data_IF_791008381214
#
_entry.id   IF_791008381214
#
_cell.length_a   1.000
_cell.length_b   1.000
_cell.length_c   1.000
_cell.angle_alpha   90.00
_cell.angle_beta   90.00
_cell.angle_gamma   90.00
#
_symmetry.space_group_name_H-M   'P 1'
#
loop_
_entity.id
_entity.type
_entity.pdbx_description
1 polymer ?
#
# COMPACT_ATOMS: atom_id res chain seq x y z
N UNK A 1 -4.26 -57.61 10.89
CA UNK A 1 -5.04 -57.99 9.73
C UNK A 1 -3.82 -57.64 8.82
N UNK A 2 -2.98 -58.87 8.56
CA UNK A 2 -1.70 -59.30 7.59
C UNK A 2 -2.04 -60.17 6.84
N UNK A 3 -1.84 -59.67 5.42
CA UNK A 3 -1.47 -61.16 4.03
C UNK A 3 -0.76 -60.54 3.83
N UNK A 4 0.34 -60.77 3.99
CA UNK A 4 1.41 -61.27 2.94
C UNK A 4 1.57 -62.12 2.04
N UNK A 5 1.22 -62.27 0.64
CA UNK A 5 1.56 -63.24 -0.41
C UNK A 5 2.83 -63.66 -0.93
N UNK A 6 3.59 -64.54 -0.57
CA UNK A 6 5.10 -65.08 -1.23
C UNK A 6 4.27 -66.37 -2.07
N UNK A 7 5.16 -66.09 -3.21
CA UNK A 7 5.66 -67.33 -3.99
C UNK A 7 6.17 -67.29 -4.97
N UNK A 8 7.65 -68.06 -5.17
CA UNK A 8 9.01 -68.44 -5.80
C UNK A 8 8.86 -69.43 -6.82
N UNK A 9 10.20 -69.05 -7.70
CA UNK A 9 10.37 -70.09 -8.96
C UNK A 9 10.07 -70.07 -10.36
N UNK A 10 10.41 -70.02 -11.16
CA UNK A 10 11.55 -71.11 -11.26
C UNK A 10 13.13 -70.42 -12.52
N UNK A 11 14.00 -70.55 -12.42
CA UNK A 11 15.37 -70.39 -13.17
C UNK A 11 15.49 -71.78 -14.57
N UNK A 12 15.70 -70.76 -15.65
CA UNK A 12 15.90 -71.90 -16.53
C UNK A 12 17.06 -71.10 -17.15
N UNK A 13 18.20 -72.11 -17.26
CA UNK A 13 19.32 -71.82 -18.29
C UNK A 13 19.42 -72.73 -19.37
N UNK A 14 19.64 -71.82 -20.52
CA UNK A 14 20.15 -72.95 -21.83
C UNK A 14 21.18 -72.01 -22.25
N UNK A 15 22.39 -73.08 -22.63
CA UNK A 15 23.19 -72.91 -23.35
C UNK A 15 23.70 -71.91 -24.41
N UNK A 16 25.40 -71.87 -24.84
CA UNK A 16 25.51 -71.09 -25.85
C UNK A 16 25.69 -71.66 -27.09
N UNK A 17 26.07 -70.76 -28.27
CA UNK A 17 26.42 -70.79 -29.46
C UNK A 17 26.45 -69.80 -30.22
N UNK A 18 27.86 -69.53 -31.21
CA UNK A 18 28.64 -68.68 -31.70
C UNK A 18 28.36 -67.87 -33.12
N UNK A 19 28.32 -66.28 -33.10
CA UNK A 19 29.01 -66.05 -34.83
C UNK A 19 27.79 -65.31 -35.13
N UNK A 20 27.57 -64.10 -35.51
CA UNK A 20 27.81 -63.12 -36.40
C UNK A 20 27.52 -61.59 -36.25
N UNK A 21 28.50 -60.90 -36.52
CA UNK A 21 28.48 -59.47 -36.81
C UNK A 21 27.36 -58.94 -37.39
N UNK A 22 26.90 -58.27 -37.15
CA UNK A 22 26.27 -57.18 -38.04
C UNK A 22 25.49 -55.68 -37.18
N UNK A 23 26.18 -54.76 -37.56
CA UNK A 23 26.06 -53.43 -36.95
C UNK A 23 25.00 -52.58 -37.12
N UNK A 24 23.60 -53.02 -36.26
CA UNK A 24 22.48 -52.28 -36.31
C UNK A 24 22.70 -51.43 -34.76
N UNK A 25 22.94 -49.85 -35.76
CA UNK A 25 22.87 -49.14 -34.84
C UNK A 25 21.70 -48.53 -34.80
N UNK A 26 20.81 -49.15 -33.73
CA UNK A 26 19.37 -48.78 -33.11
C UNK A 26 19.55 -47.35 -32.52
N UNK A 27 19.21 -46.25 -32.62
CA UNK A 27 19.59 -45.27 -31.76
C UNK A 27 18.07 -45.78 -30.82
N UNK A 28 18.07 -45.77 -29.68
CA UNK A 28 17.27 -45.43 -28.66
C UNK A 28 16.29 -43.73 -28.51
N UNK A 29 15.38 -43.90 -29.24
CA UNK A 29 15.26 -42.59 -28.79
C UNK A 29 14.09 -43.14 -27.85
N UNK A 30 14.44 -43.26 -26.73
CA UNK A 30 13.44 -43.04 -25.51
C UNK A 30 12.58 -41.57 -25.39
N UNK A 31 11.54 -41.74 -26.08
CA UNK A 31 10.71 -40.40 -25.89
C UNK A 31 10.39 -40.25 -24.99
N UNK A 32 10.16 -39.04 -24.33
CA UNK A 32 10.41 -38.32 -22.89
C UNK A 32 8.79 -38.23 -23.21
N UNK A 33 8.02 -39.13 -23.22
CA UNK A 33 6.22 -39.34 -22.84
C UNK A 33 6.31 -40.21 -21.63
N UNK A 34 6.38 -39.09 -21.08
CA UNK A 34 5.79 -38.95 -19.08
C UNK A 34 4.69 -37.91 -19.01
N UNK A 35 3.94 -37.99 -20.37
CA UNK A 35 2.60 -37.04 -20.60
C UNK A 35 1.44 -37.38 -19.50
N UNK A 36 1.67 -36.07 -18.65
CA UNK A 36 0.29 -35.70 -18.46
C UNK A 36 -0.66 -37.20 -17.73
N UNK A 37 -0.52 -38.14 -17.25
CA UNK A 37 -1.35 -39.24 -16.74
C UNK A 37 -1.35 -39.38 -15.23
N UNK A 38 -0.93 -38.59 -14.06
CA UNK A 38 -1.35 -38.38 -13.33
C UNK A 38 -1.90 -37.24 -13.09
N UNK A 39 -3.37 -36.67 -12.87
CA UNK A 39 -4.57 -35.56 -12.36
C UNK A 39 -4.45 -34.71 -13.42
N UNK A 40 -5.49 -35.13 -14.65
CA UNK A 40 -6.12 -34.28 -15.32
C UNK A 40 -5.45 -33.74 -16.47
N UNK A 41 -6.24 -33.98 -17.61
CA UNK A 41 -5.58 -33.39 -19.05
C UNK A 41 -5.52 -31.46 -18.80
N UNK A 42 -4.49 -31.35 -19.18
CA UNK A 42 -4.05 -29.61 -19.36
C UNK A 42 -5.00 -29.38 -20.58
N UNK A 43 -5.79 -28.90 -20.09
CA UNK A 43 -6.96 -27.87 -21.55
C UNK A 43 -6.61 -26.31 -21.50
N UNK A 44 -6.89 -26.14 -20.52
CA UNK A 44 -6.65 -24.37 -20.33
C UNK A 44 -5.54 -23.69 -20.60
N UNK A 45 -5.87 -22.84 -21.07
CA UNK A 45 -5.06 -21.12 -21.09
C UNK A 45 -4.58 -20.83 -19.96
N UNK A 46 -2.55 -21.15 -20.34
CA UNK A 46 -1.98 -20.10 -19.49
C UNK A 46 -1.97 -18.52 -19.96
N UNK A 47 -1.57 -18.15 -18.77
CA UNK A 47 -1.56 -16.62 -18.47
C UNK A 47 -0.47 -16.04 -19.40
N UNK A 48 -0.35 -15.00 -20.26
CA UNK A 48 0.43 -14.13 -20.81
C UNK A 48 1.16 -13.81 -20.19
N UNK A 49 2.34 -13.39 -20.44
CA UNK A 49 3.38 -12.35 -19.42
C UNK A 49 2.59 -11.51 -18.97
N UNK A 50 2.14 -10.43 -19.94
CA UNK A 50 1.38 -9.26 -19.21
C UNK A 50 0.51 -9.18 -18.37
N UNK A 51 -0.13 -10.38 -18.24
CA UNK A 51 -0.99 -10.56 -17.03
C UNK A 51 -0.38 -10.43 -15.51
N UNK A 52 0.14 -11.28 -15.52
CA UNK A 52 1.19 -11.78 -14.40
C UNK A 52 2.14 -10.77 -14.04
N UNK A 53 2.75 -9.70 -14.92
CA UNK A 53 3.75 -8.26 -14.90
C UNK A 53 2.78 -7.26 -14.22
N UNK A 54 1.47 -7.19 -15.03
CA UNK A 54 0.31 -6.05 -14.33
C UNK A 54 0.32 -6.42 -13.29
N UNK A 55 0.16 -7.45 -12.47
CA UNK A 55 -0.42 -8.34 -11.31
C UNK A 55 1.18 -7.92 -10.37
N UNK A 56 2.32 -8.25 -10.94
CA UNK A 56 3.56 -7.56 -10.12
C UNK A 56 3.70 -6.16 -10.12
N UNK A 57 3.79 -5.34 -10.80
CA UNK A 57 3.80 -4.25 -10.67
C UNK A 57 3.13 -3.53 -9.85
N UNK A 58 1.24 -4.10 -9.82
CA UNK A 58 0.59 -4.24 -8.65
C UNK A 58 1.03 -3.87 -7.07
N UNK A 59 1.47 -5.61 -7.51
CA UNK A 59 1.77 -6.04 -5.94
C UNK A 59 2.62 -5.02 -5.37
N UNK A 60 3.86 -4.68 -6.51
CA UNK A 60 5.11 -3.85 -5.71
C UNK A 60 4.45 -2.48 -5.80
N UNK A 61 3.58 -1.90 -6.25
CA UNK A 61 3.14 -1.07 -5.22
C UNK A 61 2.33 -0.55 -4.16
N UNK A 62 1.87 -1.60 -4.18
CA UNK A 62 0.64 -2.03 -2.85
C UNK A 62 1.73 -2.40 -1.66
N UNK A 63 3.15 -2.83 -1.77
CA UNK A 63 4.13 -2.88 -0.80
C UNK A 63 4.21 -1.22 0.02
N UNK A 64 4.14 -0.47 -0.75
CA UNK A 64 4.54 1.06 -0.61
C UNK A 64 3.41 1.70 0.68
N UNK A 65 2.27 0.77 1.24
CA UNK A 65 1.37 1.12 1.39
C UNK A 65 1.38 1.03 3.09
N UNK A 66 2.11 0.51 3.93
CA UNK A 66 2.40 0.03 4.67
C UNK A 66 3.45 1.69 5.44
N UNK A 67 4.70 1.81 4.41
CA UNK A 67 5.53 3.09 4.66
C UNK A 67 4.78 4.39 4.82
N UNK A 68 3.93 4.18 3.64
CA UNK A 68 2.86 5.72 3.53
C UNK A 68 2.23 5.74 4.91
N UNK A 69 1.39 4.74 4.91
CA UNK A 69 0.65 4.83 6.39
C UNK A 69 1.53 5.54 7.82
N UNK A 70 2.71 4.52 7.81
CA UNK A 70 3.55 5.40 9.20
C UNK A 70 3.49 6.66 8.84
N UNK A 71 4.50 6.91 7.64
CA UNK A 71 5.37 8.44 7.87
C UNK A 71 3.59 9.55 7.84
N UNK A 72 2.19 9.13 7.23
CA UNK A 72 1.30 9.79 7.85
C UNK A 72 1.26 9.84 9.53
N UNK A 73 0.93 9.21 9.81
CA UNK A 73 1.12 8.88 11.34
C UNK A 73 1.75 9.60 12.23
N UNK A 74 3.25 9.39 12.07
CA UNK A 74 4.48 10.18 12.36
C UNK A 74 4.39 11.07 12.28
N UNK A 75 4.13 12.02 11.10
CA UNK A 75 4.04 13.62 10.49
C UNK A 75 2.84 14.09 11.60
N UNK A 76 1.85 13.07 11.61
CA UNK A 76 0.78 13.87 12.42
C UNK A 76 0.76 14.03 13.95
N UNK A 77 2.05 12.72 14.08
CA UNK A 77 2.33 13.05 15.76
C UNK A 77 3.27 13.50 15.84
N UNK A 78 3.61 14.40 15.20
CA UNK A 78 5.13 15.14 15.13
C UNK A 78 4.82 16.77 14.97
N UNK A 79 3.94 17.24 13.85
CA UNK A 79 3.00 18.27 14.10
C UNK A 79 2.50 18.25 15.58
N UNK A 80 1.47 17.39 15.97
CA UNK A 80 0.84 17.47 17.22
C UNK A 80 1.48 17.97 18.70
N UNK A 81 3.04 17.10 18.42
CA UNK A 81 3.88 17.70 19.67
C UNK A 81 4.53 18.89 19.36
N UNK A 82 4.84 19.37 18.09
CA UNK A 82 5.55 21.02 17.70
C UNK A 82 4.66 21.72 18.58
N UNK A 83 3.32 21.61 18.39
CA UNK A 83 2.30 22.65 18.09
C UNK A 83 2.15 22.81 19.92
N UNK A 84 2.30 21.53 20.68
CA UNK A 84 2.31 21.59 22.12
C UNK A 84 3.66 22.17 22.89
N UNK A 85 4.71 21.93 22.03
CA UNK A 85 6.04 22.11 22.80
C UNK A 85 6.17 23.81 22.14
N UNK A 86 5.95 24.61 21.26
CA UNK A 86 5.15 25.95 20.80
C UNK A 86 4.76 26.58 22.05
N UNK A 87 3.26 25.57 22.18
CA UNK A 87 2.35 26.42 23.11
C UNK A 87 2.69 26.81 24.75
N UNK A 88 3.57 25.67 25.36
CA UNK A 88 4.04 25.46 26.35
C UNK A 88 5.13 26.50 26.65
N UNK A 89 6.11 26.73 26.01
CA UNK A 89 7.06 27.86 25.66
C UNK A 89 6.75 29.34 26.11
N UNK A 90 5.82 29.09 24.52
CA UNK A 90 4.98 30.94 24.69
C UNK A 90 4.12 31.28 25.73
N UNK A 91 3.39 30.06 26.63
CA UNK A 91 2.63 30.48 27.76
C UNK A 91 3.99 30.58 28.83
N UNK A 92 4.74 30.47 28.94
CA UNK A 92 6.18 30.11 29.71
C UNK A 92 6.41 31.80 29.76
N UNK A 93 6.92 31.87 28.44
CA UNK A 93 7.67 33.59 28.40
C UNK A 93 6.54 34.04 28.58
N UNK A 94 5.27 34.16 28.45
CA UNK A 94 4.38 34.97 28.92
C UNK A 94 4.02 35.25 30.47
N UNK A 95 4.31 34.36 30.97
CA UNK A 95 4.69 34.51 32.50
C UNK A 95 5.91 35.37 33.02
N UNK A 96 6.70 35.43 31.99
CA UNK A 96 7.56 36.35 32.48
C UNK A 96 7.23 38.25 31.78
N UNK A 97 6.78 37.70 31.51
CA UNK A 97 6.23 39.34 30.53
C UNK A 97 5.88 40.39 31.64
N UNK A 98 6.46 41.76 31.95
CA UNK A 98 5.76 42.37 32.40
C UNK A 98 4.85 43.46 32.19
N UNK A 99 4.72 43.28 30.48
CA UNK A 99 3.50 43.83 29.99
C UNK A 99 2.53 43.37 30.12
N UNK A 100 1.38 43.72 29.95
CA UNK A 100 -0.12 42.85 30.32
C UNK A 100 0.30 42.19 28.63
N UNK A 101 0.08 43.55 27.80
CA UNK A 101 -0.63 43.17 26.59
C UNK A 101 0.07 41.94 25.59
N UNK A 102 1.43 42.09 26.10
CA UNK A 102 2.81 40.89 25.25
C UNK A 102 2.29 39.58 26.42
N UNK A 103 1.88 39.70 27.28
CA UNK A 103 1.59 38.53 27.74
C UNK A 103 0.90 37.45 27.46
N UNK A 104 -0.61 38.76 27.14
CA UNK A 104 -1.91 38.23 26.63
C UNK A 104 -1.63 37.65 25.23
N UNK A 105 -0.80 38.45 24.12
CA UNK A 105 -0.64 38.00 22.81
C UNK A 105 0.22 36.84 22.95
N UNK A 106 0.98 36.56 23.75
CA UNK A 106 1.59 35.52 23.45
C UNK A 106 0.79 33.94 24.71
N UNK A 107 0.12 34.44 25.48
CA UNK A 107 -1.40 33.64 25.85
C UNK A 107 -1.97 33.31 24.71
N UNK A 108 -2.46 33.82 24.30
CA UNK A 108 -3.77 33.44 23.30
C UNK A 108 -3.16 32.81 21.93
N UNK A 109 -1.97 33.04 21.98
CA UNK A 109 -1.03 32.29 20.84
C UNK A 109 -0.82 30.51 21.41
N UNK A 110 -0.41 30.70 22.08
CA UNK A 110 -0.06 29.06 23.22
C UNK A 110 -1.50 28.54 23.08
N UNK A 111 -2.95 29.24 22.96
CA UNK A 111 -3.93 28.32 23.11
C UNK A 111 -4.29 28.69 22.18
N UNK A 112 -4.11 28.90 21.08
CA UNK A 112 -4.49 28.74 19.57
C UNK A 112 -3.65 27.63 19.38
N UNK A 113 -2.57 27.09 19.37
CA UNK A 113 -1.30 25.83 19.58
C UNK A 113 -2.21 25.23 19.99
N UNK A 114 -2.46 25.06 21.52
CA UNK A 114 -3.06 24.19 22.21
C UNK A 114 -4.56 23.31 20.93
N UNK A 115 -5.04 24.57 20.87
CA UNK A 115 -6.55 23.89 19.97
C UNK A 115 -6.17 23.11 18.46
N UNK A 116 -4.83 23.89 17.85
CA UNK A 116 -4.24 23.14 16.88
C UNK A 116 -3.64 21.52 17.28
N UNK A 117 -3.43 21.70 17.73
CA UNK A 117 -3.04 20.19 18.70
C UNK A 117 -4.28 19.52 18.58
N UNK A 118 -5.08 19.69 19.49
CA UNK A 118 -6.29 19.17 19.93
C UNK A 118 -7.15 18.53 18.13
N UNK A 119 -6.84 19.81 17.19
CA UNK A 119 -7.53 19.26 16.22
C UNK A 119 -6.87 18.53 15.04
N UNK A 120 -5.43 18.56 15.34
CA UNK A 120 -4.52 17.55 14.57
C UNK A 120 -4.70 15.77 15.75
N UNK A 121 -5.02 15.67 17.15
CA UNK A 121 -5.12 14.47 17.93
C UNK A 121 -6.62 13.95 17.15
N UNK A 122 -7.74 14.53 17.14
CA UNK A 122 -8.87 14.46 16.39
C UNK A 122 -8.67 13.98 14.78
N UNK A 123 -7.80 14.34 14.09
CA UNK A 123 -7.81 13.95 12.98
C UNK A 123 -6.68 12.35 13.36
N UNK A 124 -5.65 12.53 14.23
CA UNK A 124 -5.14 11.15 13.96
C UNK A 124 -6.28 9.96 14.72
N UNK A 125 -6.95 10.55 15.11
CA UNK A 125 -8.35 9.31 15.62
C UNK A 125 -9.09 8.95 14.07
N UNK A 126 -9.22 9.49 12.92
CA UNK A 126 -9.54 9.52 11.98
C UNK A 126 -8.57 8.41 10.81
N UNK A 127 -7.11 8.96 11.72
CA UNK A 127 -6.13 8.63 10.18
C UNK A 127 -5.71 7.15 10.54
N UNK A 128 -5.68 6.80 11.72
CA UNK A 128 -5.25 5.54 12.35
C UNK A 128 -6.45 4.20 11.61
N UNK A 129 -7.54 4.37 11.79
CA UNK A 129 -8.35 3.51 11.13
C UNK A 129 -8.30 3.25 9.82
N UNK A 130 -8.13 4.50 9.06
CA UNK A 130 -7.96 4.85 7.31
C UNK A 130 -6.50 4.27 7.08
N UNK A 131 -5.90 4.04 8.17
CA UNK A 131 -4.11 3.88 7.97
C UNK A 131 -4.51 1.91 7.78
N UNK A 132 -5.24 1.92 8.88
CA UNK A 132 -5.62 -0.27 9.36
C UNK A 132 -5.77 -0.63 7.95
N UNK A 133 -6.70 -0.03 7.33
CA UNK A 133 -7.76 0.20 6.34
C UNK A 133 -7.19 -0.13 4.84
N UNK A 134 -6.01 1.14 4.70
CA UNK A 134 -5.42 0.62 3.99
C UNK A 134 -4.45 -0.13 3.78
N UNK A 135 -3.67 -0.35 4.87
CA UNK A 135 -2.77 -1.87 5.13
C UNK A 135 -3.58 -3.15 4.75
N UNK A 136 -4.55 -3.06 4.47
CA UNK A 136 -5.78 -4.50 3.64
C UNK A 136 -5.42 -4.50 2.88
N UNK A 137 -4.60 -3.37 1.69
CA UNK A 137 -3.48 -3.57 0.45
C UNK A 137 -2.88 -4.88 0.71
N UNK A 138 -1.90 -5.23 1.52
CA UNK A 138 -1.34 -6.43 2.44
C UNK A 138 -2.40 -7.66 1.83
N UNK A 139 -3.42 -7.48 2.13
CA UNK A 139 -4.36 -8.70 1.66
C UNK A 139 -4.54 -8.89 0.14
N UNK A 140 -4.56 -8.08 -0.94
CA UNK A 140 -4.40 -7.80 -2.22
C UNK A 140 -3.25 -8.56 -2.61
N UNK A 141 -1.84 -8.00 -2.67
CA UNK A 141 0.05 -8.18 -2.25
C UNK A 141 -0.26 -9.32 -1.68
N UNK A 142 -0.77 -10.19 -0.90
CA UNK A 142 -0.50 -11.30 -0.39
C UNK A 142 -1.35 -12.38 -1.37
N UNK A 143 -2.36 -11.97 -1.42
CA UNK A 143 -3.23 -12.84 -2.67
C UNK A 143 -2.89 -12.83 -4.18
N UNK A 144 -2.17 -12.00 -4.62
CA UNK A 144 -1.24 -12.01 -5.88
C UNK A 144 0.09 -12.76 -5.73
N UNK A 145 0.47 -12.75 -4.28
CA UNK A 145 2.16 -13.56 -4.20
C UNK A 145 1.73 -15.02 -4.19
N UNK A 146 0.45 -15.04 -3.21
CA UNK A 146 -0.15 -16.74 -3.27
C UNK A 146 -0.27 -17.52 -4.71
N UNK A 147 -0.93 -16.58 -5.31
CA UNK A 147 -1.22 -16.97 -6.55
C UNK A 147 -0.64 -17.02 -7.65
N UNK A 148 0.66 -16.20 -7.82
CA UNK A 148 2.26 -16.35 -8.35
C UNK A 148 3.13 -17.45 -8.17
N UNK A 149 2.98 -17.62 -6.75
CA UNK A 149 3.79 -19.02 -6.13
C UNK A 149 2.81 -19.98 -6.28
N UNK A 150 1.55 -20.15 -5.88
CA UNK A 150 1.19 -21.57 -6.77
C UNK A 150 1.25 -21.30 -8.42
N UNK A 151 1.13 -20.79 -9.45
CA UNK A 151 1.41 -20.68 -10.37
C UNK A 151 2.89 -21.23 -11.08
N UNK A 152 3.28 -20.76 -10.23
CA UNK A 152 4.89 -21.19 -10.69
C UNK A 152 5.60 -22.18 -10.24
N UNK A 153 5.02 -23.12 -9.39
CA UNK A 153 5.17 -24.33 -8.78
C UNK A 153 4.43 -25.05 -9.46
N UNK A 154 3.42 -25.05 -10.24
CA UNK A 154 2.27 -25.83 -11.04
C UNK A 154 2.70 -26.11 -12.66
N UNK A 155 3.99 -26.10 -12.79
CA UNK A 155 4.64 -26.45 -14.02
C UNK A 155 5.69 -27.84 -14.15
N UNK A 156 5.60 -28.32 -15.15
CA UNK A 156 6.40 -29.42 -15.29
C UNK A 156 7.23 -28.87 -16.79
N UNK A 157 8.85 -28.75 -16.47
CA UNK A 157 9.45 -27.65 -17.56
C UNK A 157 7.96 -27.10 -18.59
N UNK A 158 8.76 -26.73 -19.57
CA UNK A 158 8.24 -25.68 -20.47
C UNK A 158 7.23 -26.40 -21.22
N UNK A 159 6.27 -27.68 -20.83
CA UNK A 159 6.08 -28.48 -21.49
C UNK A 159 4.26 -28.29 -20.77
N UNK A 160 4.49 -28.23 -19.83
CA UNK A 160 3.02 -27.82 -18.99
C UNK A 160 3.36 -26.44 -17.80
N UNK A 161 2.22 -26.37 -17.81
CA UNK A 161 2.32 -24.87 -16.81
C UNK A 161 1.38 -23.97 -16.90
N UNK A 162 1.25 -22.95 -15.98
CA UNK A 162 0.10 -21.83 -16.18
C UNK A 162 0.43 -20.32 -16.25
N UNK A 163 2.02 -20.17 -16.51
CA UNK A 163 2.55 -18.82 -16.62
C UNK A 163 3.15 -19.03 -18.10
N UNK A 164 3.35 -17.56 -19.23
CA UNK A 164 4.40 -17.71 -20.00
C UNK A 164 5.86 -17.22 -19.44
N UNK A 165 6.83 -17.38 -19.67
CA UNK A 165 8.07 -17.27 -19.88
C UNK A 165 8.06 -15.34 -20.26
N UNK A 166 7.42 -15.17 -21.71
CA UNK A 166 7.73 -14.17 -22.42
C UNK A 166 6.25 -14.23 -23.35
N UNK A 167 5.72 -12.81 -23.27
CA UNK A 167 4.43 -12.74 -24.38
C UNK A 167 3.39 -14.02 -24.68
N UNK A 168 3.48 -14.28 -25.56
CA UNK A 168 2.34 -15.14 -25.62
C UNK A 168 3.14 -16.78 -26.20
N UNK A 169 4.52 -16.82 -25.38
CA UNK A 169 5.15 -17.87 -25.94
C UNK A 169 5.31 -19.10 -25.05
N UNK A 170 6.74 -19.27 -24.84
CA UNK A 170 6.78 -20.88 -24.01
C UNK A 170 6.43 -21.07 -22.47
N UNK A 171 5.61 -21.66 -21.82
CA UNK A 171 5.51 -21.77 -20.67
C UNK A 171 7.04 -21.18 -19.96
N UNK A 172 6.77 -20.66 -18.76
CA UNK A 172 8.19 -20.50 -17.79
C UNK A 172 8.27 -21.60 -16.96
N UNK A 173 10.09 -22.17 -17.32
CA UNK A 173 10.64 -22.87 -16.86
C UNK A 173 11.24 -22.93 -15.70
N UNK A 174 11.44 -21.94 -14.89
CA UNK A 174 11.21 -21.52 -13.72
C UNK A 174 11.46 -20.32 -12.83
N UNK A 175 11.20 -19.95 -11.66
CA UNK A 175 10.68 -18.90 -11.29
C UNK A 175 11.34 -17.53 -11.39
N UNK A 176 12.93 -17.43 -12.45
CA UNK A 176 13.60 -16.35 -12.60
C UNK A 176 13.17 -15.35 -13.33
N UNK A 177 11.95 -15.43 -13.96
CA UNK A 177 11.21 -14.61 -14.86
C UNK A 177 10.35 -13.45 -13.68
N UNK A 178 9.99 -14.49 -12.89
CA UNK A 178 9.28 -13.76 -11.31
C UNK A 178 10.57 -12.81 -10.22
N UNK A 179 11.57 -12.74 -10.65
CA UNK A 179 12.28 -12.23 -9.69
C UNK A 179 12.40 -10.90 -9.01
N UNK A 180 11.17 -10.17 -10.34
CA UNK A 180 11.08 -9.04 -9.99
C UNK A 180 9.66 -8.57 -9.29
N UNK A 181 8.86 -9.68 -8.96
CA UNK A 181 7.81 -9.69 -8.58
C UNK A 181 8.39 -9.96 -6.80
N UNK A 182 7.27 -9.06 -6.13
CA UNK A 182 7.55 -9.16 -4.73
C UNK A 182 6.74 -10.22 -4.03
N UNK A 183 6.95 -11.48 -4.41
CA UNK A 183 6.31 -13.02 -4.09
C UNK A 183 7.47 -13.00 -2.91
N UNK A 184 6.27 -13.42 -1.62
CA UNK A 184 6.77 -13.62 -0.36
C UNK A 184 7.72 -12.88 0.43
N UNK A 185 7.81 -11.52 -0.32
CA UNK A 185 8.96 -10.44 0.35
C UNK A 185 8.38 -9.80 1.59
N UNK A 186 9.34 -9.94 2.64
CA UNK A 186 8.65 -8.96 4.08
C UNK A 186 8.10 -7.83 3.59
N UNK A 187 7.23 -7.16 4.23
CA UNK A 187 6.86 -6.07 4.42
C UNK A 187 8.42 -4.57 4.77
N UNK A 188 8.43 -4.09 4.01
CA UNK A 188 9.48 -2.62 4.58
C UNK A 188 8.58 -1.53 4.72
N UNK A 189 8.82 -1.05 6.38
CA UNK A 189 7.89 0.25 6.66
C UNK A 189 8.64 1.38 6.33
N UNK A 190 9.83 1.12 5.42
CA UNK A 190 10.52 2.55 5.14
C UNK A 190 10.92 2.76 3.80
N UNK A 191 10.20 2.21 2.80
CA UNK A 191 10.18 2.15 1.37
C UNK A 191 9.54 3.50 0.67
N UNK A 192 10.21 3.90 -0.13
CA UNK A 192 9.98 5.53 -1.08
C UNK A 192 8.47 4.79 -1.73
N UNK A 193 7.92 5.91 -1.21
CA UNK A 193 6.22 5.88 -1.09
C UNK A 193 6.08 6.61 -2.78
N UNK A 194 6.77 7.29 -3.33
CA UNK A 194 6.90 7.75 -4.44
C UNK A 194 6.19 7.13 -5.85
N UNK A 195 5.21 7.74 -6.52
CA UNK A 195 4.89 7.91 -7.59
C UNK A 195 3.50 6.92 -7.48
N UNK A 196 3.34 6.30 -6.00
CA UNK A 196 2.00 5.89 -5.47
C UNK A 196 0.48 6.59 -5.96
N UNK A 197 0.81 7.89 -6.27
CA UNK A 197 -0.10 8.29 -6.66
C UNK A 197 -0.61 8.66 -7.97
N UNK A 198 0.46 7.77 -8.99
CA UNK A 198 0.32 7.75 -10.40
C UNK A 198 -0.07 6.03 -10.81
N UNK A 199 -0.36 5.00 -9.96
CA UNK A 199 -0.88 3.82 -9.79
C UNK A 199 -2.11 3.75 -9.44
N UNK A 200 -1.97 4.55 -8.46
CA UNK A 200 -4.14 4.45 -7.51
C UNK A 200 -4.92 5.46 -7.97
N UNK A 201 -5.05 4.80 -9.33
CA UNK A 201 -6.17 5.88 -10.18
C UNK A 201 -7.45 6.14 -9.43
N UNK A 202 -8.12 7.07 -10.19
CA UNK A 202 -9.34 7.51 -9.84
C UNK A 202 -10.61 6.11 -9.49
N UNK A 203 -10.57 5.29 -10.10
CA UNK A 203 -11.67 4.01 -10.48
C UNK A 203 -10.54 2.90 -10.18
N UNK A 204 -9.66 3.14 -10.05
CA UNK A 204 -8.86 1.49 -10.02
C UNK A 204 -7.46 1.65 -9.79
N UNK A 205 -6.60 0.55 -10.24
CA UNK A 205 -5.42 0.34 -10.38
C UNK A 205 -4.79 0.46 -12.04
N UNK A 206 -3.94 1.11 -12.46
CA UNK A 206 -3.65 1.84 -13.39
C UNK A 206 -2.85 0.76 -14.36
N UNK A 207 -2.48 -0.07 -13.55
CA UNK A 207 -1.57 -1.51 -13.62
C UNK A 207 -1.87 -2.26 -14.27
N UNK A 208 -3.31 -2.52 -13.90
CA UNK A 208 -3.98 -3.29 -14.28
C UNK A 208 -4.96 -3.20 -15.64
N UNK A 209 -4.39 -3.76 -16.77
CA UNK A 209 -4.40 -3.41 -18.18
C UNK A 209 -4.68 -4.08 -19.43
N UNK A 210 -4.80 -5.59 -18.91
CA UNK A 210 -4.36 -6.57 -19.86
C UNK A 210 -5.58 -7.02 -19.95
N UNK A 211 -6.34 -7.00 -21.14
CA UNK A 211 -8.18 -7.36 -21.36
C UNK A 211 -8.07 -8.81 -21.77
N UNK A 212 -7.44 -9.45 -22.25
CA UNK A 212 -7.34 -10.40 -22.92
C UNK A 212 -6.02 -11.06 -22.40
N UNK A 213 -5.87 -11.96 -21.06
CA UNK A 213 -5.08 -12.61 -20.41
C UNK A 213 -4.39 -14.09 -20.91
N UNK A 214 -5.04 -14.69 -21.68
CA UNK A 214 -4.94 -16.08 -22.31
C UNK A 214 -4.21 -16.13 -23.18
N UNK A 215 -3.37 -17.18 -23.12
CA UNK A 215 -2.41 -17.56 -23.99
C UNK A 215 -3.31 -18.34 -25.03
N UNK A 216 -3.01 -17.67 -26.65
CA UNK A 216 -3.42 -18.32 -27.89
C UNK A 216 -3.03 -19.09 -28.47
N UNK A 217 -1.09 -19.30 -28.17
CA UNK A 217 -0.73 -19.99 -28.98
C UNK A 217 -0.32 -21.39 -28.61
N UNK A 218 1.18 -21.81 -28.36
CA UNK A 218 1.46 -22.78 -27.81
C UNK A 218 0.89 -23.34 -26.82
N UNK A 219 0.69 -22.03 -25.67
CA UNK A 219 0.55 -22.65 -24.19
C UNK A 219 -1.38 -22.16 -24.04
N UNK A 220 -1.97 -22.34 -25.14
CA UNK A 220 -3.13 -22.15 -24.54
C UNK A 220 -3.96 -23.63 -24.57
N UNK A 221 -3.40 -24.74 -24.22
CA UNK A 221 -3.77 -26.06 -24.00
C UNK A 221 -2.79 -26.25 -22.78
N UNK A 222 -2.31 -25.28 -22.00
CA UNK A 222 -0.88 -25.88 -20.90
C UNK A 222 -1.29 -25.83 -19.35
N UNK A 223 -2.64 -25.32 -19.29
CA UNK A 223 -2.85 -25.16 -17.03
C UNK A 223 -3.60 -25.77 -17.34
N UNK A 224 -3.54 -26.46 -16.01
CA UNK A 224 -4.87 -27.05 -15.19
C UNK A 224 -5.73 -26.80 -14.60
N UNK A 225 -5.42 -25.32 -14.27
CA UNK A 225 -5.83 -24.45 -13.23
C UNK A 225 -7.01 -23.99 -14.08
N UNK A 226 -6.81 -23.01 -15.44
CA UNK A 226 -7.65 -22.66 -16.16
C UNK A 226 -8.65 -23.69 -17.35
N UNK A 227 -8.88 -24.61 -16.57
CA UNK A 227 -9.94 -25.67 -17.60
C UNK A 227 -11.51 -24.75 -17.52
N UNK A 228 -12.27 -24.79 -18.79
CA UNK A 228 -13.48 -24.20 -18.61
C UNK A 228 -14.16 -25.50 -17.88
N UNK A 229 -15.28 -24.60 -17.54
CA UNK A 229 -16.14 -25.15 -16.34
C UNK A 229 -17.03 -26.41 -17.83
N UNK A 230 -17.31 -27.64 -17.07
CA UNK A 230 -18.06 -28.78 -18.02
C UNK A 230 -19.53 -29.04 -17.13
N UNK A 231 -20.33 -29.24 -17.66
CA UNK A 231 -21.74 -29.47 -17.20
C UNK A 231 -21.73 -31.18 -17.36
N UNK A 232 -20.49 -31.82 -17.30
CA UNK A 232 -20.75 -33.59 -17.20
C UNK A 232 -19.71 -33.91 -16.81
N UNK A 233 -18.36 -33.13 -16.11
CA UNK A 233 -16.95 -33.84 -16.29
C UNK A 233 -17.04 -33.70 -14.68
N UNK A 234 -17.09 -34.42 -13.79
CA UNK A 234 -16.48 -34.07 -12.26
C UNK A 234 -15.04 -34.20 -12.20
N UNK A 235 -14.17 -34.19 -12.99
CA UNK A 235 -12.49 -34.14 -12.80
C UNK A 235 -12.22 -32.81 -13.52
N UNK A 236 -12.63 -31.60 -13.87
CA UNK A 236 -12.21 -30.20 -13.67
C UNK A 236 -12.22 -29.70 -12.03
N UNK A 237 -11.22 -28.81 -12.22
CA UNK A 237 -11.25 -27.88 -11.09
C UNK A 237 -12.69 -27.14 -10.84
N UNK A 238 -13.41 -26.38 -12.03
CA UNK A 238 -14.67 -25.47 -11.69
C UNK A 238 -15.60 -26.92 -12.28
N UNK A 239 -16.53 -27.04 -11.34
CA UNK A 239 -17.61 -28.13 -12.14
C UNK A 239 -19.03 -27.28 -12.23
N UNK A 240 -18.67 -25.90 -12.20
CA UNK A 240 -19.91 -25.00 -12.67
C UNK A 240 -19.39 -23.73 -12.87
N UNK A 241 -19.85 -23.29 -14.24
CA UNK A 241 -19.76 -21.97 -14.89
C UNK A 241 -20.22 -20.91 -13.50
N UNK A 242 -19.14 -19.54 -13.26
CA UNK A 242 -19.12 -18.94 -12.63
C UNK A 242 -18.15 -17.79 -12.56
N UNK A 243 -18.32 -16.58 -12.49
CA UNK A 243 -17.58 -15.42 -12.70
C UNK A 243 -17.05 -14.95 -10.79
N UNK A 244 -15.90 -14.87 -11.09
CA UNK A 244 -14.88 -14.48 -9.60
C UNK A 244 -13.56 -13.63 -9.80
N UNK A 245 -13.61 -13.31 -9.11
CA UNK A 245 -11.99 -12.66 -8.90
C UNK A 245 -10.83 -13.45 -8.10
N UNK A 246 -9.68 -13.41 -8.36
CA UNK A 246 -8.83 -14.06 -7.81
C UNK A 246 -7.85 -13.28 -7.71
N UNK A 247 -6.50 -14.06 -7.22
CA UNK A 247 -5.07 -13.04 -7.12
C UNK A 247 -5.01 -12.09 -6.64
N UNK A 248 -5.94 -11.93 -5.07
CA UNK A 248 -6.19 -10.64 -4.52
C UNK A 248 -7.13 -9.99 -5.01
N UNK A 249 -8.22 -10.20 -6.11
CA UNK A 249 -9.12 -9.95 -6.59
C UNK A 249 -8.35 -8.96 -8.29
N UNK A 250 -7.23 -9.46 -8.59
CA UNK A 250 -6.40 -8.61 -9.61
C UNK A 250 -7.27 -9.56 -11.31
N UNK A 251 -7.01 -10.65 -10.76
CA UNK A 251 -7.22 -11.31 -12.12
C UNK A 251 -8.84 -11.84 -12.22
N UNK A 252 -9.64 -11.15 -13.07
CA UNK A 252 -11.26 -11.44 -13.38
C UNK A 252 -11.12 -13.22 -14.19
N UNK A 253 -12.32 -13.88 -13.56
CA UNK A 253 -12.42 -15.25 -14.45
C UNK A 253 -13.45 -15.31 -14.58
N UNK A 254 -14.15 -16.27 -15.85
CA UNK A 254 -15.21 -16.68 -15.98
C UNK A 254 -15.40 -17.98 -16.32
N UNK A 255 -15.28 -18.83 -15.72
CA UNK A 255 -15.26 -20.17 -16.00
C UNK A 255 -16.69 -20.84 -16.87
N UNK A 256 -17.10 -20.05 -17.39
CA UNK A 256 -18.21 -21.08 -18.49
C UNK A 256 -18.07 -20.31 -19.90
N UNK A 257 -17.02 -19.58 -19.92
CA UNK A 257 -16.29 -19.49 -21.34
C UNK A 257 -15.30 -18.48 -20.79
N UNK A 258 -14.34 -18.19 -21.81
CA UNK A 258 -13.11 -18.55 -21.57
C UNK A 258 -12.35 -16.52 -21.49
N UNK A 259 -13.15 -16.21 -20.81
CA UNK A 259 -13.20 -14.03 -20.53
C UNK A 259 -12.12 -14.74 -19.16
N UNK A 260 -10.67 -14.39 -19.04
CA UNK A 260 -9.89 -13.57 -18.22
C UNK A 260 -9.50 -12.01 -18.50
N UNK A 261 -9.27 -11.49 -17.73
CA UNK A 261 -8.94 -10.01 -17.44
C UNK A 261 -8.53 -9.71 -16.38
N UNK A 262 -7.11 -9.00 -16.13
CA UNK A 262 -6.62 -7.93 -15.12
C UNK A 262 -7.45 -6.25 -15.52
N UNK A 263 -7.98 -5.86 -16.79
CA UNK A 263 -8.11 -4.73 -16.72
C UNK A 263 -9.31 -4.01 -16.30
N UNK A 264 -9.99 -5.17 -15.55
CA UNK A 264 -11.31 -4.77 -14.59
C UNK A 264 -10.63 -4.36 -13.85
N UNK A 265 -9.89 -4.32 -12.96
CA UNK A 265 -8.55 -3.77 -12.37
C UNK A 265 -8.73 -2.04 -12.50
N UNK A 266 -9.45 -1.47 -13.43
CA UNK A 266 -9.18 -0.03 -13.91
C UNK A 266 -10.56 0.46 -13.37
N UNK A 267 -11.28 -0.56 -13.17
CA UNK A 267 -12.89 0.05 -12.71
C UNK A 267 -13.21 -0.57 -11.48
N UNK A 268 -12.92 -0.65 -10.58
CA UNK A 268 -13.11 -1.73 -9.48
C UNK A 268 -14.63 -1.48 -8.90
N UNK A 269 -15.30 -0.49 -8.96
CA UNK A 269 -16.51 -0.16 -8.18
C UNK A 269 -17.44 -1.54 -9.03
N UNK A 270 -16.93 -1.70 -10.06
CA UNK A 270 -18.62 -2.59 -10.75
C UNK A 270 -17.85 -3.69 -10.23
N UNK A 271 -16.98 -4.27 -9.73
CA UNK A 271 -16.69 -5.31 -9.09
C UNK A 271 -16.91 -6.00 -7.46
N UNK A 272 -17.35 -4.99 -6.62
CA UNK A 272 -17.37 -5.18 -5.63
C UNK A 272 -18.69 -6.32 -5.27
N UNK A 273 -19.53 -6.31 -5.97
CA UNK A 273 -20.58 -7.34 -5.69
C UNK A 273 -20.13 -8.97 -6.35
N UNK A 274 -18.82 -8.85 -7.00
CA UNK A 274 -18.35 -10.48 -7.66
C UNK A 274 -17.87 -10.97 -6.77
N UNK A 275 -17.50 -12.02 -6.41
CA UNK A 275 -16.71 -12.96 -5.60
C UNK A 275 -15.47 -13.08 -5.57
N UNK A 276 -15.01 -12.57 -4.50
CA UNK A 276 -13.27 -11.97 -4.98
C UNK A 276 -12.79 -10.91 -4.19
N UNK A 277 -13.97 -9.72 -4.98
CA UNK A 277 -14.02 -8.09 -5.35
C UNK A 277 -14.15 -7.19 -4.45
N UNK A 278 -14.52 -7.59 -3.01
CA UNK A 278 -14.74 -6.96 -2.16
C UNK A 278 -13.43 -6.32 -1.65
N UNK A 279 -12.76 -7.10 -1.13
CA UNK A 279 -11.88 -6.74 -0.78
C UNK A 279 -10.96 -5.61 -1.51
N UNK A 280 -10.39 -6.17 -2.65
CA UNK A 280 -10.01 -5.05 -3.66
C UNK A 280 -10.33 -3.73 -3.96
N UNK A 281 -11.50 -3.47 -3.97
CA UNK A 281 -12.64 -2.40 -4.48
C UNK A 281 -11.95 -1.44 -2.51
N UNK A 282 -12.46 -2.36 -1.16
CA UNK A 282 -12.26 -1.41 -0.10
C UNK A 282 -10.90 -1.31 0.16
N UNK A 283 -9.84 -2.25 -0.48
CA UNK A 283 -8.40 -1.84 -0.31
C UNK A 283 -7.94 0.10 -1.38
N UNK A 284 -8.57 -0.35 -2.41
CA UNK A 284 -8.56 0.52 -3.42
C UNK A 284 -9.29 2.26 -2.98
N UNK A 285 -10.10 2.08 -2.17
CA UNK A 285 -11.04 3.10 -1.32
C UNK A 285 -9.94 3.39 -0.01
N UNK A 286 -9.82 2.70 0.31
CA UNK A 286 -8.78 2.84 1.36
C UNK A 286 -7.52 3.79 0.97
N UNK A 287 -7.04 3.16 0.41
CA UNK A 287 -5.54 3.92 -0.60
C UNK A 287 -5.76 5.28 -1.11
N UNK A 288 -6.80 5.03 -1.89
CA UNK A 288 -7.33 6.61 -2.05
C UNK A 288 -7.60 7.96 -0.97
N UNK A 289 -8.05 7.66 -0.55
CA UNK A 289 -8.45 8.35 0.69
C UNK A 289 -7.18 8.87 1.52
N UNK A 290 -6.25 7.91 1.89
CA UNK A 290 -4.81 8.17 2.70
C UNK A 290 -4.43 8.49 1.96
N UNK A 291 -4.12 8.76 0.39
CA UNK A 291 -3.41 9.61 -0.21
C UNK A 291 -3.90 11.11 -0.34
N UNK A 292 -4.85 11.18 -0.13
CA UNK A 292 -5.62 12.82 -0.22
C UNK A 292 -5.49 13.16 1.17
N UNK A 293 -4.92 12.75 2.35
CA UNK A 293 -4.95 13.36 3.34
C UNK A 293 -3.22 13.96 3.18
N UNK A 294 -3.65 15.45 3.46
CA UNK A 294 -2.38 16.60 3.73
C UNK A 294 -1.08 16.05 4.42
N UNK A 295 -0.04 16.16 3.46
CA UNK A 295 1.28 16.05 4.58
C UNK A 295 1.65 17.73 4.96
N UNK A 296 1.99 17.42 6.24
CA UNK A 296 2.51 18.63 6.95
C UNK A 296 3.92 18.19 7.62
N UNK A 297 4.62 19.09 6.73
CA UNK A 297 6.48 19.39 7.60
C UNK A 297 5.98 19.19 9.23
N UNK A 298 6.98 18.77 9.77
CA UNK A 298 6.44 18.68 11.55
C UNK A 298 7.61 19.92 11.49
N UNK A 299 8.14 19.72 11.59
CA UNK A 299 9.41 20.77 12.43
C UNK A 299 9.21 22.42 11.80
N UNK A 300 7.75 22.64 11.36
CA UNK A 300 7.71 23.85 11.19
C UNK A 300 6.34 24.38 11.31
N UNK A 301 5.66 23.70 11.94
CA UNK A 301 4.12 23.66 12.24
C UNK A 301 3.36 24.99 13.20
N UNK A 302 4.05 24.67 13.41
CA UNK A 302 4.10 25.49 14.83
C UNK A 302 4.34 26.95 14.23
N UNK A 303 5.24 27.61 13.92
CA UNK A 303 6.17 28.63 13.43
C UNK A 303 4.96 28.67 12.17
N UNK A 304 4.74 27.91 11.03
CA UNK A 304 3.52 28.71 10.13
C UNK A 304 2.36 28.85 10.90
N UNK A 305 1.91 28.08 11.44
CA UNK A 305 0.49 27.99 12.42
C UNK A 305 0.90 29.84 12.97
N UNK A 306 1.70 30.04 13.71
CA UNK A 306 1.88 31.38 14.51
C UNK A 306 1.97 32.54 13.92
N UNK A 307 2.76 32.42 12.33
CA UNK A 307 2.93 33.18 11.49
C UNK A 307 1.64 33.70 10.92
N UNK A 308 0.55 32.91 10.36
CA UNK A 308 -0.47 32.96 9.58
C UNK A 308 -1.51 33.88 10.60
N UNK A 309 -1.43 33.31 12.09
CA UNK A 309 -2.67 34.05 12.75
C UNK A 309 -1.63 35.73 13.41
N UNK A 310 -0.65 35.64 13.34
CA UNK A 310 0.20 36.96 13.44
C UNK A 310 -0.58 38.15 12.37
N UNK A 311 -0.62 37.49 11.01
CA UNK A 311 -1.17 37.97 9.82
C UNK A 311 -2.82 38.32 9.65
N UNK A 312 -3.04 37.74 10.43
CA UNK A 312 -4.17 37.78 10.67
C UNK A 312 -5.45 38.33 11.75
N UNK A 313 -6.28 39.41 10.65
CA UNK A 313 -6.81 40.50 11.45
C UNK A 313 -7.91 40.30 12.77
N UNK A 314 -8.56 38.99 12.55
CA UNK A 314 -9.14 38.33 13.23
C UNK A 314 -8.18 38.15 14.87
N UNK A 315 -7.13 38.04 14.71
CA UNK A 315 -6.23 37.34 15.45
C UNK A 315 -6.44 38.91 16.91
N UNK A 316 -6.04 39.81 16.29
CA UNK A 316 -6.03 41.28 17.30
C UNK A 316 -7.64 41.45 18.01
N UNK A 317 -8.48 41.26 17.55
CA UNK A 317 -9.87 41.13 17.78
C UNK A 317 -9.97 39.56 19.21
N UNK A 318 -9.25 39.01 19.17
CA UNK A 318 -9.66 38.03 19.69
C UNK A 318 -8.33 38.43 21.36
N UNK A 319 -7.51 38.85 20.81
CA UNK A 319 -6.39 39.81 21.67
C UNK A 319 -7.40 40.63 23.02
N UNK A 320 -7.66 41.45 22.00
CA UNK A 320 -9.04 42.72 22.65
C UNK A 320 -9.95 42.04 23.22
N UNK A 321 -10.74 40.82 22.71
CA UNK A 321 -11.28 40.34 23.66
C UNK A 321 -10.93 39.70 24.76
N UNK A 322 -9.78 39.58 25.40
CA UNK A 322 -9.11 38.94 26.53
C UNK A 322 -8.28 40.34 27.39
N UNK A 323 -8.01 41.33 26.77
CA UNK A 323 -7.91 42.63 27.46
C UNK A 323 -9.17 42.88 28.01
N UNK A 324 -9.87 43.20 27.69
CA UNK A 324 -11.65 43.85 28.41
C UNK A 324 -11.50 42.74 29.26
N UNK A 325 -11.64 41.64 29.03
CA UNK A 325 -11.94 40.46 30.06
C UNK A 325 -11.14 40.95 31.55
N UNK A 326 -10.03 41.15 31.10
CA UNK A 326 -8.76 41.43 32.72
C UNK A 326 -8.80 43.32 32.99
N UNK A 327 -10.04 43.99 32.56
CA UNK A 327 -10.83 44.76 32.56
C UNK A 327 -9.86 46.03 32.64
N UNK A 328 -8.98 45.86 31.51
CA UNK A 328 -8.28 46.48 30.83
C UNK A 328 -9.06 48.25 30.16
N UNK A 329 -8.68 49.41 30.23
CA UNK A 329 -9.68 50.18 30.14
C UNK A 329 -9.74 50.81 28.51
N UNK A 330 -10.20 51.34 27.61
CA UNK A 330 -10.03 51.96 26.78
C UNK A 330 -11.44 51.28 25.79
N UNK A 331 -11.41 52.15 24.67
CA UNK A 331 -12.83 51.51 23.60
C UNK A 331 -11.75 50.83 22.80
N UNK A 332 -13.21 50.27 21.46
CA UNK A 332 -12.38 49.22 20.84
C UNK A 332 -11.39 49.34 19.80
N UNK A 333 -11.52 50.77 19.33
CA UNK A 333 -10.67 50.85 18.42
C UNK A 333 -9.00 51.19 19.28
N UNK A 334 -9.25 52.09 20.24
CA UNK A 334 -7.97 52.30 21.01
C UNK A 334 -7.23 50.67 21.41
N UNK A 335 -7.83 49.63 21.80
CA UNK A 335 -7.40 48.47 22.52
C UNK A 335 -7.28 47.81 21.23
N UNK A 336 -7.45 47.54 19.88
CA UNK A 336 -7.15 46.81 18.73
C UNK A 336 -6.21 48.02 18.43
N UNK A 337 -5.91 48.99 18.11
CA UNK A 337 -4.39 49.56 17.97
C UNK A 337 -3.60 49.13 18.68
N UNK A 338 -3.47 48.81 20.10
CA UNK A 338 -3.08 48.62 21.38
C UNK A 338 -2.44 46.86 20.82
N UNK A 339 -3.69 46.28 20.45
CA UNK A 339 -3.07 44.70 20.31
C UNK A 339 -2.55 44.56 18.93
N UNK A 340 -2.47 45.56 17.72
CA UNK A 340 -2.07 45.38 16.80
C UNK A 340 -0.42 46.15 17.22
N UNK A 341 -0.23 47.11 17.74
CA UNK A 341 1.21 47.31 18.02
C UNK A 341 2.29 46.16 19.05
N UNK A 342 1.43 45.68 19.82
CA UNK A 342 1.95 44.60 20.03
C UNK A 342 2.15 42.85 19.93
N UNK A 343 1.40 42.57 18.60
CA UNK A 343 1.62 41.93 17.77
C UNK A 343 2.56 42.14 16.53
N UNK A 344 2.71 43.21 16.51
CA UNK A 344 3.92 43.81 15.47
C UNK A 344 5.65 43.91 15.88
N UNK A 345 4.98 44.52 17.23
CA UNK A 345 6.43 44.20 18.15
C UNK A 345 6.81 42.93 18.53
N UNK A 346 5.70 41.41 18.91
CA UNK A 346 6.49 40.15 18.87
C UNK A 346 6.89 39.74 17.79
N UNK A 347 5.74 40.03 16.83
CA UNK A 347 5.87 38.98 15.68
C UNK A 347 5.62 39.41 14.62
N UNK A 348 5.91 40.88 14.21
CA UNK A 348 6.37 41.49 12.92
C UNK A 348 4.66 41.30 12.36
N UNK A 349 3.55 41.12 12.45
CA UNK A 349 2.16 40.63 11.84
C UNK A 349 2.60 39.73 11.13
N UNK A 350 3.61 38.77 11.31
CA UNK A 350 3.75 37.37 10.32
C UNK A 350 4.37 38.24 8.63
N UNK A 351 5.04 39.73 8.66
CA UNK A 351 5.89 40.01 7.71
C UNK A 351 7.49 39.85 7.70
N UNK A 352 7.88 40.17 7.11
CA UNK A 352 9.72 40.22 6.76
C UNK A 352 10.39 38.89 7.98
N UNK A 353 10.34 40.39 9.26
CA UNK A 353 10.86 40.48 10.16
C UNK A 353 10.34 39.21 10.96
N UNK A 354 9.68 38.44 10.81
CA UNK A 354 8.95 37.14 11.40
C UNK A 354 9.63 36.19 12.31
N UNK A 355 10.55 35.85 11.06
CA UNK A 355 11.23 34.35 11.57
C UNK A 355 12.70 34.72 12.45
N UNK A 356 13.05 35.98 12.58
CA UNK A 356 14.00 36.32 13.38
C UNK A 356 13.23 36.46 15.04
N UNK A 357 12.07 37.15 15.03
CA UNK A 357 11.16 37.27 15.60
C UNK A 357 10.66 36.29 16.65
N UNK A 358 10.26 35.27 15.67
CA UNK A 358 9.96 34.24 16.55
C UNK A 358 11.18 33.40 17.33
N UNK A 359 12.32 33.54 16.66
CA UNK A 359 13.33 32.65 17.16
C UNK A 359 13.85 33.49 18.27
N UNK A 360 13.33 34.28 18.36
CA UNK A 360 14.16 35.33 19.68
C UNK A 360 13.01 34.53 21.12
N UNK A 361 11.76 34.43 20.45
CA UNK A 361 10.86 34.18 21.01
C UNK A 361 10.94 32.52 21.90
N UNK A 362 11.06 31.98 20.98
CA UNK A 362 11.94 30.24 21.18
C UNK A 362 12.56 30.07 22.33
N UNK A 363 13.22 30.63 21.56
CA UNK A 363 15.21 30.68 22.68
C UNK A 363 14.86 31.89 23.56
N UNK A 364 13.69 32.45 24.34
CA UNK A 364 13.61 33.10 25.60
C UNK A 364 13.89 31.95 26.47
N UNK A 365 15.56 32.21 27.31
CA UNK A 365 15.48 31.25 28.49
C UNK A 365 14.53 31.25 29.57
N UNK A 366 14.18 29.98 29.65
CA UNK A 366 13.39 29.87 31.00
C UNK A 366 13.95 29.85 32.18
N UNK A 367 13.46 30.37 33.69
CA UNK A 367 14.42 29.95 34.54
C UNK A 367 14.13 28.85 34.94
N UNK A 368 14.62 27.50 34.96
CA UNK A 368 14.19 26.31 35.34
C UNK A 368 14.08 26.00 37.17
N UNK A 369 14.24 26.77 37.93
CA UNK A 369 14.01 27.03 39.09
C UNK A 369 15.20 25.64 40.22
N UNK A 370 16.00 25.79 39.37
CA UNK A 370 17.03 24.50 39.98
C UNK A 370 18.44 26.08 40.38
N UNK A 371 18.68 25.80 41.99
CA UNK A 371 19.38 26.28 42.42
C UNK A 371 21.10 26.04 41.87
N UNK A 372 21.61 27.06 41.13
CA UNK A 372 23.27 27.03 41.12
C UNK A 372 24.14 26.34 42.29
N UNK A 373 24.57 25.66 41.80
CA UNK A 373 25.17 25.10 43.31
C UNK A 373 26.64 25.11 43.01
#
# INVERSE_FOLDING_TARGET
MNLSYTKTHDLGSQKSGPMSRAKATTSFIFAAVLVCSQLGAATGNALKAAAWQDMCTTAEQLTKIPALATKKLDQAQAVMADYRDAAMRLTAVAATRADSGDAIVLAILGSKLLEAAEKTAGNLKTLRPLSIKAAAAGTVYGGISDFLNLLSAAHTGITCGCLNAKGDGDIMADTTELASCPIDNEIDLEKDTTGLETVVGDKGFKTLKTTDVKATSTSNTKCVLFQDASAVGNNKLFQKAATFLIAGGTLKVNSAGPTMTTAHGAALAAEQSTAGGKLITQAHAAIKELLSQAETAPASAAKTKVKALAADSNFAKAVVNKLKLIGMEGSDNTLTAYAKVKIKSLLADGGENFDSKWRALINTPIYDGRAKK
#
